data_IF_079864446519
#
_entry.id   IF_079864446519
#
_cell.length_a   1.000
_cell.length_b   1.000
_cell.length_c   1.000
_cell.angle_alpha   90.00
_cell.angle_beta   90.00
_cell.angle_gamma   90.00
#
_symmetry.space_group_name_H-M   'P 1'
#
loop_
_entity.id
_entity.type
_entity.pdbx_description
1 polymer ?
#
# COMPACT_ATOMS: atom_id res chain seq x y z
N UNK A 1 33.81 -18.85 -2.16
CA UNK A 1 33.97 -17.45 -1.40
C UNK A 1 32.65 -16.94 -0.57
N UNK A 2 32.87 -16.69 0.28
CA UNK A 2 32.08 -16.15 1.65
C UNK A 2 31.97 -14.70 1.32
N UNK A 3 30.70 -14.23 0.70
CA UNK A 3 30.25 -13.45 0.46
C UNK A 3 30.36 -12.48 1.81
N UNK A 4 31.31 -11.13 1.76
CA UNK A 4 30.98 -10.49 2.95
C UNK A 4 29.83 -9.47 2.59
N UNK A 5 29.11 -9.50 3.65
CA UNK A 5 28.17 -8.98 4.13
C UNK A 5 28.67 -7.95 4.56
N UNK A 6 28.41 -6.92 3.42
CA UNK A 6 28.37 -5.33 3.82
C UNK A 6 28.04 -4.63 4.66
N UNK A 7 28.73 -4.75 6.13
CA UNK A 7 27.60 -4.19 6.97
C UNK A 7 27.24 -2.75 6.90
N UNK A 8 25.77 -2.53 6.71
CA UNK A 8 25.08 -1.71 6.68
C UNK A 8 25.40 -0.58 7.88
N UNK A 9 26.11 0.53 7.32
CA UNK A 9 26.52 1.51 8.65
C UNK A 9 25.33 2.51 8.82
N UNK A 10 24.27 2.64 8.03
CA UNK A 10 23.02 3.17 8.25
C UNK A 10 22.44 2.87 9.82
N UNK A 11 21.91 4.12 10.21
CA UNK A 11 20.98 3.81 11.62
C UNK A 11 20.12 3.04 11.35
N UNK A 12 19.54 2.49 11.93
CA UNK A 12 18.74 1.32 12.44
C UNK A 12 17.89 1.35 13.78
N UNK A 13 16.53 1.29 13.43
CA UNK A 13 15.51 1.14 14.45
C UNK A 13 14.29 0.83 14.33
N UNK A 14 13.88 -0.28 15.13
CA UNK A 14 13.02 -1.31 15.44
C UNK A 14 11.26 -0.50 15.84
N UNK A 15 10.59 -0.58 15.03
CA UNK A 15 9.59 -0.19 15.37
C UNK A 15 8.27 -1.27 15.50
N UNK A 16 7.60 -1.09 17.18
CA UNK A 16 6.59 -2.06 17.70
C UNK A 16 5.12 -1.56 17.30
N UNK A 17 4.42 -2.41 15.82
CA UNK A 17 3.18 -2.11 16.24
C UNK A 17 2.03 -3.08 16.33
N UNK A 18 1.25 -2.20 17.03
CA UNK A 18 0.18 -2.89 18.17
C UNK A 18 -0.90 -2.82 16.71
N UNK A 19 -2.28 -4.02 17.30
CA UNK A 19 -3.36 -4.02 16.05
C UNK A 19 -3.81 -2.77 15.88
N UNK A 20 -4.36 -2.59 14.98
CA UNK A 20 -4.64 -1.14 14.16
C UNK A 20 -3.84 -0.51 14.35
N UNK A 21 -3.34 -0.52 14.22
CA UNK A 21 -2.27 0.57 13.88
C UNK A 21 -1.26 0.90 12.19
N UNK A 22 -0.44 2.08 12.45
CA UNK A 22 -0.03 2.37 10.92
C UNK A 22 1.26 2.78 11.32
N UNK A 23 2.00 2.68 10.71
CA UNK A 23 3.31 3.20 10.82
C UNK A 23 3.57 4.07 9.64
N UNK A 24 3.22 5.62 9.85
CA UNK A 24 3.27 6.42 8.79
C UNK A 24 4.96 6.90 8.37
N UNK A 25 5.35 6.89 7.25
CA UNK A 25 6.82 7.48 7.29
C UNK A 25 6.65 8.44 6.21
N UNK A 26 7.79 9.53 5.87
CA UNK A 26 8.19 10.56 5.13
C UNK A 26 9.72 9.97 4.75
N UNK A 27 10.15 9.88 3.53
CA UNK A 27 11.32 10.32 2.78
C UNK A 27 11.48 11.40 1.90
N UNK A 28 11.96 12.70 2.33
CA UNK A 28 12.47 13.30 1.45
C UNK A 28 13.60 13.67 1.00
N UNK A 29 14.16 14.59 -0.12
CA UNK A 29 15.29 14.33 -0.39
C UNK A 29 15.67 13.22 -1.10
N UNK A 30 16.91 12.93 -1.41
CA UNK A 30 17.67 11.71 -2.28
C UNK A 30 18.27 10.72 -0.93
N UNK A 31 17.26 11.46 0.04
CA UNK A 31 17.57 10.15 1.37
C UNK A 31 16.57 8.84 0.75
N UNK A 32 17.31 7.46 0.87
CA UNK A 32 16.57 6.23 1.03
C UNK A 32 16.45 5.27 2.55
N UNK A 33 16.02 4.75 2.18
CA UNK A 33 15.45 4.20 3.44
C UNK A 33 14.99 2.66 2.82
N UNK A 34 15.88 1.76 3.76
CA UNK A 34 15.40 0.45 3.88
C UNK A 34 14.20 -0.29 4.82
N UNK A 35 12.87 -0.73 4.44
CA UNK A 35 12.33 -1.25 5.14
C UNK A 35 12.09 -3.08 5.43
N UNK A 36 11.96 -3.07 6.70
CA UNK A 36 11.86 -5.00 6.55
C UNK A 36 10.92 -5.56 7.67
N UNK A 37 10.46 -6.36 7.31
CA UNK A 37 9.37 -6.98 8.39
C UNK A 37 10.06 -8.13 9.25
N UNK A 38 10.41 -7.92 10.27
CA UNK A 38 11.07 -9.16 11.25
C UNK A 38 10.09 -9.91 11.76
N UNK A 39 8.50 -9.34 12.51
CA UNK A 39 7.65 -10.37 12.88
C UNK A 39 6.33 -9.64 12.98
N UNK A 40 5.59 -10.72 12.60
CA UNK A 40 4.31 -10.56 12.69
C UNK A 40 3.56 -10.57 11.25
N UNK A 41 2.89 -9.41 10.92
CA UNK A 41 2.27 -9.72 9.26
C UNK A 41 1.74 -8.03 9.22
N UNK A 42 2.38 -7.55 8.04
CA UNK A 42 2.51 -5.96 7.71
C UNK A 42 1.93 -5.44 6.48
N UNK A 43 1.54 -4.74 5.89
CA UNK A 43 1.02 -4.08 4.35
C UNK A 43 1.46 -2.72 4.33
N UNK A 44 1.73 -2.41 3.31
CA UNK A 44 2.13 -1.38 2.09
C UNK A 44 0.92 -0.99 1.31
N UNK A 45 -0.29 -0.34 2.05
CA UNK A 45 -1.40 -0.15 0.67
C UNK A 45 -1.92 -0.96 0.10
N UNK A 46 -2.21 -2.33 1.07
CA UNK A 46 -2.89 -3.50 0.71
C UNK A 46 -1.71 -4.10 0.13
N UNK A 47 -0.60 -4.27 0.28
CA UNK A 47 0.37 -5.09 -0.49
C UNK A 47 1.28 -5.86 0.94
N UNK A 48 1.22 -7.31 1.22
CA UNK A 48 1.46 -7.72 1.80
C UNK A 48 3.48 -7.67 2.22
N UNK A 49 3.64 -7.80 2.79
CA UNK A 49 5.46 -7.57 3.15
C UNK A 49 5.81 -9.43 3.18
N UNK A 50 6.59 -9.69 2.73
CA UNK A 50 7.45 -10.39 3.12
C UNK A 50 8.51 -10.70 4.05
N UNK A 51 8.63 -11.69 4.89
CA UNK A 51 9.67 -11.42 6.28
C UNK A 51 10.98 -11.55 6.14
N UNK A 52 11.72 -10.68 6.02
CA UNK A 52 13.20 -10.24 6.08
C UNK A 52 13.06 -9.83 5.17
N UNK A 53 11.94 -9.49 3.80
CA UNK A 53 12.87 -9.16 2.35
C UNK A 53 12.70 -7.60 3.20
N UNK A 54 13.76 -6.83 1.88
CA UNK A 54 14.46 -5.49 1.93
C UNK A 54 13.20 -4.73 0.94
N UNK A 55 12.45 -3.56 1.20
CA UNK A 55 11.72 -2.92 0.36
C UNK A 55 12.47 -1.14 0.97
N UNK A 56 13.30 -0.94 -0.50
CA UNK A 56 13.78 0.26 -0.25
C UNK A 56 12.94 1.16 -1.22
N UNK A 57 12.94 2.57 -0.33
CA UNK A 57 11.88 3.50 -0.27
C UNK A 57 12.61 4.76 -0.54
N UNK A 58 12.61 5.71 -1.96
CA UNK A 58 13.61 6.53 -1.95
C UNK A 58 12.68 7.45 -3.26
N UNK A 59 13.00 8.88 -3.73
CA UNK A 59 12.24 9.82 -4.34
C UNK A 59 10.91 10.56 -3.59
N UNK A 60 11.38 11.26 -2.68
CA UNK A 60 10.53 11.51 -1.81
C UNK A 60 8.76 11.34 -1.86
N UNK A 61 8.92 10.26 -0.89
CA UNK A 61 8.03 9.19 -0.70
C UNK A 61 7.24 9.32 0.93
N UNK A 62 6.07 9.32 0.52
CA UNK A 62 4.54 9.27 1.74
C UNK A 62 4.55 7.93 1.73
N UNK A 63 4.37 7.47 2.86
CA UNK A 63 4.41 5.67 3.01
C UNK A 63 3.67 5.43 4.53
N UNK A 64 2.66 4.62 4.57
CA UNK A 64 2.10 3.93 5.67
C UNK A 64 1.93 2.20 5.43
N UNK A 65 2.82 1.73 6.61
CA UNK A 65 2.35 0.38 7.03
C UNK A 65 1.91 0.27 7.98
N UNK A 66 0.84 -0.77 7.33
CA UNK A 66 -0.41 -1.16 8.49
C UNK A 66 -0.51 -2.56 8.87
N UNK A 67 -0.65 -2.93 10.20
CA UNK A 67 -0.98 -4.04 10.50
C UNK A 67 -2.75 -4.57 11.31
N UNK A 68 -3.45 -5.74 11.05
CA UNK A 68 -4.40 -5.97 11.54
C UNK A 68 -4.46 -6.42 12.84
N UNK A 69 -2.74 -7.19 13.19
CA UNK A 69 -2.52 -7.94 14.74
C UNK A 69 -1.42 -7.06 15.37
N UNK A 70 -0.56 -7.41 14.75
CA UNK A 70 0.75 -6.64 15.29
C UNK A 70 2.04 -7.08 14.23
N UNK A 71 2.85 -6.22 14.78
CA UNK A 71 4.10 -6.79 13.79
C UNK A 71 5.64 -5.92 14.08
N UNK A 72 6.49 -6.23 13.71
CA UNK A 72 7.99 -5.59 13.81
C UNK A 72 8.70 -4.83 13.09
N UNK A 73 8.67 -3.56 12.26
CA UNK A 73 9.35 -3.12 11.44
C UNK A 73 10.23 -2.51 11.35
N UNK A 74 11.63 -3.21 10.79
CA UNK A 74 13.03 -2.64 11.08
C UNK A 74 13.17 -1.52 9.75
N UNK A 75 13.55 -0.42 10.34
CA UNK A 75 13.89 0.80 9.54
C UNK A 75 15.17 0.56 9.31
N UNK A 76 16.31 0.67 8.19
CA UNK A 76 16.94 1.09 7.97
C UNK A 76 17.56 2.72 7.06
N UNK A 77 18.60 3.35 7.90
CA UNK A 77 18.59 4.95 7.47
C UNK A 77 17.46 5.77 7.81
N UNK A 78 17.29 7.01 7.78
CA UNK A 78 16.78 7.88 8.70
C UNK A 78 15.71 8.90 8.13
N UNK A 79 14.22 8.36 8.20
CA UNK A 79 13.27 9.29 7.54
C UNK A 79 12.85 10.21 8.01
N UNK A 80 12.90 11.38 6.83
CA UNK A 80 12.71 12.48 7.94
C UNK A 80 11.38 12.74 8.88
N UNK A 81 10.63 11.95 8.48
CA UNK A 81 9.38 11.79 9.57
C UNK A 81 8.84 10.10 9.75
N UNK A 82 9.05 9.55 10.89
CA UNK A 82 8.36 8.71 11.38
C UNK A 82 7.73 8.43 12.34
N UNK A 83 6.15 7.81 12.43
CA UNK A 83 5.76 8.18 13.90
C UNK A 83 4.15 6.72 13.29
N UNK A 84 3.55 6.30 14.73
CA UNK A 84 2.55 5.14 14.57
C UNK A 84 1.53 6.12 15.52
N UNK A 85 0.20 5.77 14.27
CA UNK A 85 -0.98 6.27 14.26
C UNK A 85 -1.23 5.02 14.45
N UNK A 86 -2.48 5.03 15.67
CA UNK A 86 -3.99 4.37 15.67
C UNK A 86 -5.12 4.79 15.16
N UNK A 87 -5.41 6.22 14.69
CA UNK A 87 -5.90 6.33 13.94
C UNK A 87 -6.12 6.53 12.42
N UNK A 88 -6.49 5.74 12.23
CA UNK A 88 -6.73 5.23 10.73
C UNK A 88 -7.94 4.73 10.31
N UNK A 89 -8.27 5.30 8.92
CA UNK A 89 -9.62 4.80 8.24
C UNK A 89 -9.34 2.62 7.60
N UNK A 90 -8.55 2.45 7.73
CA UNK A 90 -8.19 0.95 7.26
C UNK A 90 -9.39 0.48 7.63
N UNK A 91 -10.00 -0.04 8.21
CA UNK A 91 -11.25 -0.37 8.90
C UNK A 91 -12.31 -0.21 7.88
N UNK A 92 -12.38 1.16 7.59
CA UNK A 92 -13.61 1.39 6.45
C UNK A 92 -12.98 0.68 4.96
N UNK A 93 -11.99 0.95 4.44
CA UNK A 93 -11.31 0.39 3.24
C UNK A 93 -11.18 -0.83 2.82
N UNK A 94 -11.16 -2.06 4.58
CA UNK A 94 -11.60 -3.15 4.29
C UNK A 94 -12.54 -3.60 4.59
N UNK A 95 -13.52 -3.43 5.12
CA UNK A 95 -14.86 -3.05 5.15
C UNK A 95 -15.68 -3.21 3.21
N UNK A 96 -15.42 -1.70 2.73
CA UNK A 96 -15.27 -1.64 1.30
C UNK A 96 -15.03 -2.79 0.34
N UNK A 97 -13.99 -3.36 0.50
CA UNK A 97 -13.28 -4.47 -0.17
C UNK A 97 -14.41 -5.59 0.10
N UNK A 98 -14.47 -6.07 0.85
CA UNK A 98 -15.02 -7.18 1.10
C UNK A 98 -16.82 -6.90 0.86
N UNK A 99 -16.97 -6.04 0.71
CA UNK A 99 -18.90 -5.35 0.41
C UNK A 99 -18.47 -5.94 -1.67
N UNK A 100 -17.69 -5.37 -2.02
CA UNK A 100 -17.23 -5.40 -3.02
C UNK A 100 -17.03 -7.29 -3.90
N UNK A 101 -16.03 -7.43 -2.91
CA UNK A 101 -15.90 -8.94 -2.93
C UNK A 101 -17.34 -9.72 -3.42
N UNK A 102 -17.75 -9.61 -2.15
CA UNK A 102 -19.07 -10.45 -1.99
C UNK A 102 -20.08 -9.73 -3.51
N UNK A 103 -19.95 -8.68 -4.10
CA UNK A 103 -20.96 -8.15 -5.22
C UNK A 103 -19.96 -9.47 -6.17
N UNK A 104 -18.96 -9.26 -6.63
CA UNK A 104 -18.08 -9.56 -7.02
C UNK A 104 -18.08 -11.06 -7.03
N UNK A 105 -18.39 -11.98 -6.07
CA UNK A 105 -18.43 -13.24 -6.18
C UNK A 105 -20.32 -13.86 -7.02
N UNK A 106 -21.13 -12.71 -5.93
CA UNK A 106 -22.66 -12.79 -6.78
C UNK A 106 -22.86 -12.72 -8.12
N UNK A 107 -22.14 -11.86 -8.32
CA UNK A 107 -21.81 -11.55 -10.23
C UNK A 107 -21.33 -12.61 -10.81
N UNK A 108 -20.52 -13.19 -10.38
CA UNK A 108 -19.67 -14.65 -11.39
C UNK A 108 -21.12 -15.34 -10.99
N UNK A 109 -21.47 -16.05 -9.93
CA UNK A 109 -22.09 -16.65 -9.77
C UNK A 109 -23.74 -16.48 -10.69
N UNK A 110 -24.31 -15.65 -11.21
CA UNK A 110 -25.25 -15.28 -11.95
C UNK A 110 -24.73 -15.30 -13.48
N UNK A 111 -23.14 -14.98 -13.62
CA UNK A 111 -22.52 -15.15 -15.36
C UNK A 111 -23.08 -13.51 -15.71
N UNK A 112 -22.89 -12.50 -14.86
CA UNK A 112 -23.28 -10.88 -14.43
C UNK A 112 -21.78 -10.40 -14.28
N UNK A 113 -21.84 -8.79 -15.07
CA UNK A 113 -20.69 -8.41 -14.73
C UNK A 113 -20.73 -7.75 -13.38
N UNK A 114 -18.70 -7.40 -12.64
CA UNK A 114 -18.88 -7.52 -11.51
C UNK A 114 -19.32 -5.83 -11.16
N UNK A 115 -18.99 -5.11 -10.23
CA UNK A 115 -19.32 -3.85 -9.13
C UNK A 115 -18.80 -3.05 -10.18
N UNK A 116 -19.50 -1.72 -10.36
CA UNK A 116 -18.44 -0.38 -11.07
C UNK A 116 -18.42 0.77 -9.93
N UNK A 117 -17.00 0.66 -9.46
CA UNK A 117 -17.00 2.18 -8.72
C UNK A 117 -16.64 2.81 -8.93
N UNK A 118 -17.14 4.16 -8.53
CA UNK A 118 -16.47 5.77 -9.09
C UNK A 118 -16.49 6.34 -7.20
N UNK A 119 -15.28 6.87 -6.92
CA UNK A 119 -14.52 7.74 -6.02
C UNK A 119 -14.44 8.92 -6.42
N UNK A 120 -15.86 10.08 -5.41
CA UNK A 120 -15.46 11.21 -5.55
C UNK A 120 -14.97 11.64 -4.15
N UNK A 121 -14.87 12.85 -4.37
CA UNK A 121 -14.36 13.49 -3.37
C UNK A 121 -13.57 14.99 -3.77
N UNK A 122 -13.21 15.99 -2.65
CA UNK A 122 -12.52 17.02 -2.91
C UNK A 122 -11.06 16.76 -3.38
N UNK A 123 -10.22 17.79 -3.91
CA UNK A 123 -8.66 17.48 -4.07
C UNK A 123 -7.98 17.09 -2.62
N UNK A 124 -7.15 15.88 -2.78
CA UNK A 124 -5.75 15.72 -1.75
C UNK A 124 -6.57 15.47 -0.27
N UNK A 125 -8.04 14.59 -0.27
CA UNK A 125 -8.37 13.71 0.35
C UNK A 125 -7.91 12.08 0.59
N UNK A 126 -6.92 11.67 -0.50
CA UNK A 126 -6.53 10.41 -0.18
C UNK A 126 -7.20 9.27 -1.59
N UNK A 127 -7.78 10.22 -2.35
CA UNK A 127 -9.04 8.93 -3.11
C UNK A 127 -7.95 8.62 -4.28
N UNK A 128 -7.15 9.22 -4.56
CA UNK A 128 -5.93 7.24 -5.45
C UNK A 128 -5.52 6.47 -4.44
N UNK A 129 -5.18 7.10 -3.61
CA UNK A 129 -4.39 6.34 -2.16
C UNK A 129 -5.89 4.51 -2.01
N UNK A 130 -6.79 5.20 -2.22
CA UNK A 130 -8.13 4.35 -2.24
C UNK A 130 -8.00 3.62 -3.12
N UNK A 131 -8.09 4.39 -3.97
CA UNK A 131 -8.25 3.48 -5.68
C UNK A 131 -7.20 2.25 -5.43
N UNK A 132 -6.03 2.44 -5.44
CA UNK A 132 -5.00 1.85 -5.02
C UNK A 132 -4.97 0.70 -4.20
N UNK A 133 -5.71 1.30 -2.78
CA UNK A 133 -5.47 0.03 -1.96
C UNK A 133 -6.77 -1.34 -2.33
N UNK A 134 -7.91 -0.45 -2.74
CA UNK A 134 -9.06 -1.06 -2.74
C UNK A 134 -8.19 -2.11 -4.23
N UNK A 135 -7.78 -1.75 -5.46
CA UNK A 135 -7.15 -2.80 -6.45
C UNK A 135 -6.39 -3.53 -6.08
N UNK A 136 -5.22 -3.46 -5.26
CA UNK A 136 -4.31 -4.27 -4.51
C UNK A 136 -5.03 -5.28 -3.75
N UNK A 137 -6.24 -5.17 -3.12
CA UNK A 137 -7.10 -6.24 -2.26
C UNK A 137 -7.78 -7.06 -3.30
N UNK A 138 -8.00 -6.35 -4.41
CA UNK A 138 -8.52 -7.26 -5.37
C UNK A 138 -8.04 -8.27 -6.48
N UNK A 139 -7.14 -7.94 -6.65
CA UNK A 139 -5.78 -8.83 -7.14
C UNK A 139 -5.28 -9.61 -6.10
N UNK A 140 -5.33 -9.36 -4.78
CA UNK A 140 -5.12 -10.58 -4.02
C UNK A 140 -5.74 -11.16 -3.68
N UNK A 141 -7.54 -10.96 -3.94
CA UNK A 141 -8.46 -11.60 -3.80
C UNK A 141 -8.32 -12.80 -5.18
N UNK A 142 -7.57 -12.66 -5.92
CA UNK A 142 -7.65 -13.63 -7.44
C UNK A 142 -8.34 -12.99 -8.55
N UNK A 143 -9.20 -11.40 -8.35
CA UNK A 143 -9.86 -10.65 -9.50
C UNK A 143 -8.72 -9.80 -10.24
N UNK A 144 -9.33 -9.30 -11.93
CA UNK A 144 -8.51 -8.84 -12.38
C UNK A 144 -8.94 -7.20 -12.50
N UNK A 145 -8.75 -6.46 -11.45
CA UNK A 145 -9.69 -4.84 -11.22
C UNK A 145 -9.55 -4.08 -12.62
N UNK A 146 -10.18 -3.20 -12.82
CA UNK A 146 -9.79 -2.26 -13.89
C UNK A 146 -9.85 -0.84 -13.38
N UNK A 147 -8.47 -0.29 -13.35
CA UNK A 147 -8.60 0.83 -12.80
C UNK A 147 -8.66 2.18 -13.68
N UNK A 148 -9.31 2.90 -13.88
CA UNK A 148 -9.51 3.87 -14.66
C UNK A 148 -9.07 5.04 -14.19
N UNK A 149 -8.44 6.16 -14.35
CA UNK A 149 -8.01 7.35 -13.47
C UNK A 149 -8.56 8.00 -14.59
N UNK A 150 -9.51 9.41 -14.11
CA UNK A 150 -10.46 10.40 -15.10
C UNK A 150 -9.90 11.83 -14.50
N UNK A 151 -8.52 11.73 -13.22
CA UNK A 151 -7.98 12.96 -12.49
C UNK A 151 -6.99 13.76 -14.03
N UNK A 152 -7.21 14.48 -14.54
CA UNK A 152 -5.87 14.95 -15.41
C UNK A 152 -5.11 15.87 -14.69
N UNK A 153 -5.39 15.78 -13.65
CA UNK A 153 -4.29 17.21 -12.76
C UNK A 153 -3.82 16.53 -11.76
N UNK A 154 -3.75 15.41 -11.50
CA UNK A 154 -2.59 14.39 -10.61
C UNK A 154 -2.85 12.95 -10.80
N UNK A 155 -1.77 12.72 -12.12
CA UNK A 155 -1.63 11.73 -12.56
C UNK A 155 -0.80 10.32 -11.86
N UNK A 156 -1.33 9.08 -11.32
CA UNK A 156 -0.63 7.94 -11.00
C UNK A 156 -0.11 7.73 -11.70
N UNK A 157 -0.93 7.38 -12.89
CA UNK A 157 -0.89 6.07 -14.16
C UNK A 157 0.00 6.89 -15.45
N UNK A 158 0.00 8.17 -15.23
CA UNK A 158 1.02 8.39 -16.70
C UNK A 158 0.98 9.92 -16.84
N UNK A 159 1.21 10.39 -17.68
CA UNK A 159 1.74 12.24 -17.50
C UNK A 159 0.03 12.88 -17.63
N UNK A 160 0.37 14.02 -16.74
CA UNK A 160 -1.14 14.74 -16.32
C UNK A 160 -1.66 15.31 -17.85
N UNK A 161 -3.01 15.20 -17.57
CA UNK A 161 -3.74 15.25 -19.04
C UNK A 161 -3.85 14.11 -19.65
N UNK A 162 -3.74 12.98 -19.39
CA UNK A 162 -4.56 11.60 -19.80
C UNK A 162 -5.57 10.62 -18.89
N UNK A 163 -6.02 9.64 -19.87
CA UNK A 163 -6.77 8.59 -18.93
C UNK A 163 -6.46 7.44 -19.04
N UNK A 164 -5.86 7.11 -18.36
CA UNK A 164 -5.36 5.76 -18.11
C UNK A 164 -5.91 4.70 -18.00
N UNK A 165 -5.96 3.26 -18.28
CA UNK A 165 -6.01 2.05 -17.86
C UNK A 165 -5.29 1.12 -17.37
N UNK A 166 -5.32 1.01 -15.83
CA UNK A 166 -4.33 -0.20 -15.43
C UNK A 166 -5.32 -1.77 -15.42
N UNK A 167 -4.45 -2.94 -15.90
CA UNK A 167 -4.72 -3.99 -15.49
C UNK A 167 -3.48 -5.00 -14.83
N UNK A 168 -4.03 -5.00 -13.71
CA UNK A 168 -2.83 -5.14 -12.72
C UNK A 168 -3.37 -7.07 -13.03
N UNK A 169 -1.81 -7.62 -14.06
CA UNK A 169 -2.19 -8.97 -14.00
C UNK A 169 -0.99 -9.32 -13.22
N UNK A 170 -0.52 -10.35 -12.45
CA UNK A 170 0.24 -11.00 -12.23
C UNK A 170 -0.33 -12.45 -12.17
N UNK A 171 0.82 -13.18 -12.98
CA UNK A 171 0.96 -14.40 -13.23
C UNK A 171 1.78 -15.18 -11.62
#
# INVERSE_FOLDING_TARGET
>A
MADKEEEDTRPMKDWILVQNSELRLEVQNDNSVDIQLLFGVAEIFGTEMAKNMRYTISNQAKIAIFTDISCTIRILGSPDIAYVSTDTPMHIYRNTHFALEHLRRTAQQNDTFGPKVMVCGPTDVGKSTLCRLLSNYAVRSGHQPILVDIDVGQSDISIPGSIGKYINCHY
#
